data_IF_257127538849
#
_entry.id   IF_257127538849
#
_cell.length_a   1.000
_cell.length_b   1.000
_cell.length_c   1.000
_cell.angle_alpha   90.00
_cell.angle_beta   90.00
_cell.angle_gamma   90.00
#
_symmetry.space_group_name_H-M   'P 1'
#
loop_
_entity.id
_entity.type
_entity.pdbx_description
1 polymer ?
#
# COMPACT_ATOMS: atom_id res chain seq x y z
N UNK A 1 34.07 -18.93 33.43
CA UNK A 1 32.77 -19.00 33.29
C UNK A 1 32.86 -17.39 33.13
N UNK A 2 32.32 -17.10 31.53
CA UNK A 2 31.86 -16.56 31.18
C UNK A 2 30.38 -16.27 31.15
N UNK A 3 29.56 -15.09 31.23
CA UNK A 3 28.12 -15.28 31.68
C UNK A 3 27.95 -14.39 30.00
N UNK A 4 26.80 -15.56 29.82
CA UNK A 4 26.17 -15.20 28.45
C UNK A 4 24.78 -14.24 29.15
N UNK A 5 24.66 -12.88 28.68
CA UNK A 5 23.83 -12.46 28.82
C UNK A 5 22.94 -12.43 27.62
N UNK A 6 21.99 -13.85 28.12
CA UNK A 6 20.65 -13.72 27.18
C UNK A 6 19.65 -12.46 27.38
N UNK A 7 19.78 -11.09 26.66
CA UNK A 7 19.03 -10.41 26.12
C UNK A 7 17.58 -10.93 25.61
N UNK A 8 16.49 -11.10 25.94
CA UNK A 8 15.63 -11.46 25.85
C UNK A 8 14.55 -10.46 24.97
N UNK A 9 14.75 -9.91 23.83
CA UNK A 9 13.87 -8.96 23.54
C UNK A 9 12.65 -9.52 23.30
N UNK A 10 11.95 -8.93 24.36
CA UNK A 10 10.46 -8.95 24.99
C UNK A 10 9.33 -8.15 23.48
N UNK A 11 8.77 -9.24 22.13
CA UNK A 11 7.95 -8.38 21.17
C UNK A 11 6.41 -8.47 22.25
N UNK A 12 6.51 -7.23 22.10
CA UNK A 12 4.80 -6.82 22.99
C UNK A 12 4.11 -6.96 21.46
N UNK A 13 3.46 -7.80 21.43
CA UNK A 13 2.40 -8.06 20.73
C UNK A 13 0.95 -7.15 21.15
N UNK A 14 1.04 -5.76 20.63
CA UNK A 14 -0.27 -5.10 20.53
C UNK A 14 -1.26 -5.29 19.36
N UNK A 15 -2.26 -6.11 19.96
CA UNK A 15 -3.33 -6.53 19.70
C UNK A 15 -4.09 -4.64 18.71
N UNK A 16 -3.57 -4.03 18.15
CA UNK A 16 -4.37 -2.87 17.40
C UNK A 16 -5.27 -3.56 16.95
N UNK A 17 -6.67 -2.46 17.35
CA UNK A 17 -7.88 -2.60 16.45
C UNK A 17 -7.46 -2.21 14.60
N UNK A 18 -8.61 -3.21 13.62
CA UNK A 18 -8.60 -3.29 12.78
C UNK A 18 -8.61 -2.03 12.39
N UNK A 19 -9.02 -0.97 12.41
CA UNK A 19 -9.56 0.31 12.50
C UNK A 19 -8.59 1.34 12.17
N UNK A 20 -7.05 1.18 12.21
CA UNK A 20 -6.27 1.62 11.65
C UNK A 20 -5.66 1.84 10.19
N UNK A 21 -6.47 0.56 9.82
CA UNK A 21 -6.37 0.87 8.36
C UNK A 21 -7.72 0.89 7.44
N UNK A 22 -8.48 1.39 7.62
CA UNK A 22 -9.54 2.00 6.94
C UNK A 22 -9.20 3.12 6.48
N UNK A 23 -9.54 3.01 5.21
CA UNK A 23 -9.84 4.61 4.63
C UNK A 23 -10.20 5.95 5.49
N UNK A 24 -9.81 6.96 5.27
CA UNK A 24 -10.81 8.03 5.95
C UNK A 24 -10.64 9.61 5.08
N UNK A 25 -11.36 10.10 4.62
CA UNK A 25 -11.74 11.40 4.23
C UNK A 25 -11.78 12.44 5.43
N UNK A 26 -11.53 13.28 5.01
CA UNK A 26 -11.23 14.84 5.81
C UNK A 26 -12.75 15.50 5.75
N UNK A 27 -13.04 15.91 6.66
CA UNK A 27 -14.38 16.77 7.03
C UNK A 27 -13.56 18.59 6.44
N UNK A 28 -12.84 18.61 5.24
CA UNK A 28 -12.29 20.04 5.18
C UNK A 28 -12.22 20.01 3.85
N UNK A 29 -13.51 19.47 2.74
CA UNK A 29 -13.47 19.20 1.42
C UNK A 29 -13.99 20.35 1.37
N UNK A 30 -13.79 20.81 0.28
CA UNK A 30 -13.93 22.25 -0.36
C UNK A 30 -14.61 22.23 -1.63
N UNK A 31 -15.47 23.34 -1.89
CA UNK A 31 -15.70 23.92 -3.57
C UNK A 31 -15.24 25.23 -3.58
N UNK A 32 -14.50 25.26 -4.63
CA UNK A 32 -14.45 26.67 -5.20
C UNK A 32 -14.63 27.45 -6.44
N UNK A 33 -15.36 28.36 -6.21
CA UNK A 33 -15.94 28.71 -7.75
C UNK A 33 -15.15 30.43 -8.16
N UNK A 34 -15.29 30.76 -9.05
CA UNK A 34 -14.99 32.14 -9.05
C UNK A 34 -15.68 33.02 -8.81
N UNK A 35 -17.27 32.48 -8.93
CA UNK A 35 -18.67 33.44 -8.38
C UNK A 35 -18.89 32.97 -6.85
N UNK A 36 -18.37 32.67 -6.29
CA UNK A 36 -18.80 31.83 -4.73
C UNK A 36 -17.46 31.95 -3.52
N UNK A 37 -17.49 33.52 -3.71
CA UNK A 37 -16.69 34.16 -2.33
C UNK A 37 -16.70 33.54 -1.07
N UNK A 38 -15.91 33.40 -0.21
CA UNK A 38 -15.71 33.44 1.29
C UNK A 38 -16.86 34.17 2.15
N UNK A 39 -17.98 33.50 2.81
CA UNK A 39 -18.54 33.88 3.36
C UNK A 39 -20.50 34.19 2.63
N UNK A 40 -20.78 33.55 1.44
CA UNK A 40 -21.79 33.46 1.20
C UNK A 40 -22.33 32.02 1.03
N UNK A 41 -23.66 31.84 1.77
CA UNK A 41 -24.07 30.37 2.64
C UNK A 41 -25.42 30.73 2.23
N UNK A 42 -26.30 30.65 1.37
CA UNK A 42 -25.46 28.78 0.47
C UNK A 42 -24.88 30.32 -0.43
N UNK A 43 -24.05 29.50 -1.09
CA UNK A 43 -23.29 30.07 -2.50
C UNK A 43 -24.25 29.97 -3.74
N UNK A 44 -24.39 30.92 -4.33
CA UNK A 44 -25.30 31.14 -5.34
C UNK A 44 -24.06 31.16 -6.88
N UNK A 45 -24.24 29.96 -7.15
CA UNK A 45 -23.73 29.52 -9.19
C UNK A 45 -25.02 30.05 -9.84
N UNK A 46 -24.47 30.25 -11.34
CA UNK A 46 -25.36 30.48 -12.45
C UNK A 46 -24.87 28.80 -13.28
N UNK A 47 -26.22 28.79 -14.35
CA UNK A 47 -26.05 27.52 -15.49
C UNK A 47 -24.43 27.87 -15.82
N UNK A 48 -23.82 26.43 -16.26
CA UNK A 48 -22.59 27.24 -17.16
C UNK A 48 -21.56 27.64 -15.93
N UNK A 49 -21.44 28.03 -14.79
CA UNK A 49 -20.47 28.07 -14.22
C UNK A 49 -20.28 26.76 -13.47
N UNK A 50 -18.55 26.93 -13.12
CA UNK A 50 -18.02 25.68 -12.66
C UNK A 50 -17.66 26.02 -11.29
N UNK A 51 -17.40 24.97 -11.07
CA UNK A 51 -17.03 24.68 -8.92
C UNK A 51 -16.17 23.14 -8.98
N UNK A 52 -15.05 23.11 -8.48
CA UNK A 52 -13.66 22.33 -8.26
C UNK A 52 -14.00 21.75 -6.98
N UNK A 53 -14.23 20.55 -6.60
CA UNK A 53 -14.19 19.84 -5.18
C UNK A 53 -12.90 19.10 -4.96
N UNK A 54 -12.39 19.14 -3.86
CA UNK A 54 -11.26 19.14 -3.34
C UNK A 54 -11.59 18.31 -1.58
N UNK A 55 -11.19 17.48 -1.39
CA UNK A 55 -11.06 16.55 -0.38
C UNK A 55 -9.09 16.23 0.14
N UNK A 56 -9.59 15.84 1.34
CA UNK A 56 -8.24 15.24 1.52
C UNK A 56 -8.51 14.16 2.57
N UNK A 57 -7.60 13.11 2.55
CA UNK A 57 -7.55 11.75 3.44
C UNK A 57 -6.76 11.01 3.71
N UNK A 58 -7.15 9.83 4.72
CA UNK A 58 -5.88 8.66 4.41
C UNK A 58 -6.01 7.36 4.64
N UNK A 59 -5.07 6.44 4.62
CA UNK A 59 -5.30 5.32 4.34
C UNK A 59 -6.23 4.82 2.62
N UNK A 60 -5.76 5.56 1.77
CA UNK A 60 -6.44 5.74 0.35
C UNK A 60 -4.73 5.18 -0.47
N UNK A 61 -5.72 4.19 -1.45
CA UNK A 61 -5.13 3.07 -2.11
C UNK A 61 -5.52 3.89 -4.16
N UNK A 62 -4.38 3.89 -4.18
CA UNK A 62 -3.51 4.54 -5.46
C UNK A 62 -4.33 3.72 -6.40
N UNK A 63 -5.24 4.22 -7.62
CA UNK A 63 -5.84 3.87 -8.33
C UNK A 63 -7.32 3.72 -7.99
N UNK A 64 -7.93 4.02 -6.85
CA UNK A 64 -9.39 3.99 -6.73
C UNK A 64 -9.67 5.67 -6.73
N UNK A 65 -10.57 6.14 -6.19
CA UNK A 65 -11.23 7.23 -6.48
C UNK A 65 -12.35 7.69 -5.57
N UNK A 66 -12.58 8.97 -5.09
CA UNK A 66 -13.68 9.52 -4.00
C UNK A 66 -15.05 9.82 -5.21
N UNK A 67 -15.71 9.00 -5.06
CA UNK A 67 -16.75 9.55 -6.31
C UNK A 67 -17.99 10.43 -4.96
N UNK A 68 -17.76 11.47 -5.90
CA UNK A 68 -18.96 12.86 -5.47
C UNK A 68 -20.04 12.59 -6.03
N UNK A 69 -21.21 12.79 -5.18
CA UNK A 69 -22.65 12.88 -5.24
C UNK A 69 -23.30 13.86 -4.59
N UNK A 70 -24.84 14.41 -5.32
CA UNK A 70 -25.03 15.30 -5.34
C UNK A 70 -26.73 15.18 -4.91
N UNK A 71 -27.52 15.94 -4.12
CA UNK A 71 -28.87 15.07 -4.12
C UNK A 71 -29.46 17.05 -3.98
N UNK A 72 -31.20 16.88 -3.49
CA UNK A 72 -31.77 17.84 -3.20
C UNK A 72 -32.41 17.70 -1.89
N UNK A 73 -31.67 16.60 -1.09
CA UNK A 73 -32.27 15.82 -0.31
C UNK A 73 -31.13 16.31 0.98
N UNK A 74 -30.95 17.08 2.43
CA UNK A 74 -30.19 17.08 3.27
C UNK A 74 -29.32 16.13 3.57
N UNK A 75 -28.28 15.51 3.75
CA UNK A 75 -27.74 14.09 4.95
C UNK A 75 -28.32 13.07 3.90
N UNK A 76 -28.27 12.91 2.32
CA UNK A 76 -28.22 11.72 1.45
C UNK A 76 -27.04 10.84 1.65
N UNK A 77 -27.39 9.65 2.08
CA UNK A 77 -26.22 8.86 2.02
C UNK A 77 -26.12 7.95 1.21
N UNK A 78 -25.37 8.23 -0.45
CA UNK A 78 -24.74 7.38 -1.45
C UNK A 78 -24.64 5.74 -1.00
N UNK A 79 -24.37 5.53 0.46
CA UNK A 79 -23.76 4.32 0.47
C UNK A 79 -24.97 3.44 0.45
N UNK A 80 -26.49 4.43 0.83
CA UNK A 80 -27.81 3.65 -0.08
C UNK A 80 -28.47 3.65 -0.69
N UNK A 81 -27.28 3.98 -1.78
CA UNK A 81 -27.78 4.29 -3.35
C UNK A 81 -28.81 5.34 -3.20
N UNK A 82 -28.18 6.78 -2.70
CA UNK A 82 -28.78 7.61 -2.47
C UNK A 82 -28.35 8.61 -3.42
N UNK A 83 -28.62 9.88 -4.08
CA UNK A 83 -27.75 10.67 -5.17
C UNK A 83 -27.62 10.62 -6.54
N UNK A 84 -27.25 11.57 -6.93
CA UNK A 84 -26.28 11.26 -8.39
C UNK A 84 -24.90 10.97 -8.32
N UNK A 85 -24.49 10.60 -8.74
CA UNK A 85 -23.44 10.39 -8.98
C UNK A 85 -22.41 11.75 -9.78
N UNK A 86 -22.42 12.82 -9.42
CA UNK A 86 -21.06 13.97 -10.24
C UNK A 86 -20.19 13.43 -11.44
N UNK A 87 -19.17 12.65 -10.03
CA UNK A 87 -18.20 12.21 -10.63
C UNK A 87 -16.76 11.69 -9.84
N UNK A 88 -15.63 11.46 -10.15
CA UNK A 88 -14.65 10.72 -9.46
C UNK A 88 -13.27 11.30 -9.46
N UNK A 89 -12.70 12.00 -8.31
CA UNK A 89 -11.60 12.09 -7.69
C UNK A 89 -10.45 11.38 -7.81
N UNK A 90 -9.52 10.98 -9.09
CA UNK A 90 -8.59 9.78 -9.05
C UNK A 90 -7.84 9.92 -7.88
N UNK A 91 -7.59 8.95 -8.01
CA UNK A 91 -6.45 8.93 -6.47
C UNK A 91 -4.90 8.52 -6.88
N UNK A 92 -3.87 9.46 -7.09
CA UNK A 92 -3.13 9.05 -7.67
C UNK A 92 -1.64 9.17 -6.75
N UNK A 93 -0.53 8.47 -7.36
CA UNK A 93 0.49 8.72 -6.35
C UNK A 93 1.58 9.66 -7.06
N UNK A 94 2.28 10.47 -6.31
CA UNK A 94 3.34 11.58 -7.39
C UNK A 94 4.49 10.77 -8.40
N UNK A 95 4.58 10.75 -9.52
CA UNK A 95 5.40 10.45 -10.44
C UNK A 95 6.55 9.71 -9.30
N UNK A 96 6.96 8.23 -9.15
CA UNK A 96 8.40 7.67 -8.75
C UNK A 96 9.48 8.33 -9.49
N UNK A 97 10.53 8.06 -8.26
CA UNK A 97 11.70 9.05 -7.98
C UNK A 97 12.46 7.52 -7.18
N UNK A 98 12.73 6.90 -7.82
CA UNK A 98 13.87 5.54 -7.95
C UNK A 98 14.62 5.63 -6.79
N UNK A 99 15.45 6.80 -6.63
CA UNK A 99 16.22 7.03 -6.37
C UNK A 99 16.94 7.68 -5.13
N UNK A 100 15.70 8.46 -4.69
CA UNK A 100 15.59 10.07 -4.01
C UNK A 100 14.11 10.20 -3.35
N UNK A 101 14.20 9.09 -2.15
CA UNK A 101 15.20 8.48 -1.33
C UNK A 101 15.66 6.92 -2.14
N UNK A 102 16.79 6.25 -2.05
CA UNK A 102 17.12 5.22 -2.49
C UNK A 102 16.35 4.21 -1.92
N UNK A 103 15.85 2.63 -2.00
CA UNK A 103 15.11 1.79 -1.83
C UNK A 103 15.92 1.09 -1.00
N UNK A 104 15.94 0.38 0.03
CA UNK A 104 16.69 -0.59 1.15
C UNK A 104 15.90 -1.83 1.01
N UNK A 105 17.23 -2.37 0.92
CA UNK A 105 16.82 -4.19 0.81
C UNK A 105 16.98 -4.55 2.30
N UNK A 106 15.39 -4.66 2.89
CA UNK A 106 14.99 -4.66 3.90
C UNK A 106 15.54 -6.57 4.74
N UNK A 107 15.10 -7.88 3.62
CA UNK A 107 15.23 -9.37 4.50
C UNK A 107 15.02 -10.04 3.10
N UNK A 108 15.82 -11.27 3.19
CA UNK A 108 15.25 -12.53 2.62
C UNK A 108 14.62 -13.67 3.99
N UNK A 109 13.58 -14.45 3.35
CA UNK A 109 13.07 -15.39 4.21
C UNK A 109 13.86 -16.49 3.67
N UNK A 110 14.27 -16.95 4.57
CA UNK A 110 15.17 -17.98 3.95
C UNK A 110 15.48 -19.50 4.06
N UNK A 111 14.64 -19.61 5.55
CA UNK A 111 13.82 -21.22 5.86
C UNK A 111 12.20 -21.20 5.75
N UNK A 112 11.98 -21.67 4.61
CA UNK A 112 9.98 -21.34 4.21
C UNK A 112 9.25 -22.13 5.30
N UNK A 113 7.92 -21.56 4.82
CA UNK A 113 7.06 -22.35 6.41
C UNK A 113 6.34 -23.78 5.48
N UNK A 114 6.18 -23.72 4.06
CA UNK A 114 5.85 -24.75 3.21
C UNK A 114 6.41 -25.56 2.32
N UNK A 115 6.26 -25.64 1.10
CA UNK A 115 7.12 -26.03 0.40
C UNK A 115 8.41 -24.86 0.07
N UNK A 116 9.93 -25.44 0.27
CA UNK A 116 11.08 -24.38 0.40
C UNK A 116 10.93 -23.86 -0.78
N UNK A 117 11.12 -23.96 -2.15
CA UNK A 117 11.46 -23.23 -3.18
C UNK A 117 9.93 -22.58 -3.67
N UNK A 118 9.13 -22.98 -3.22
CA UNK A 118 7.32 -22.08 -3.34
C UNK A 118 7.89 -20.78 -2.57
N UNK A 119 8.17 -20.96 -1.31
CA UNK A 119 7.66 -20.03 -0.41
C UNK A 119 8.53 -19.23 0.25
N UNK A 120 9.56 -19.11 -0.47
CA UNK A 120 11.12 -17.93 0.05
C UNK A 120 10.41 -16.06 -0.81
N UNK A 121 10.67 -15.24 0.05
CA UNK A 121 10.05 -14.26 -0.26
C UNK A 121 11.23 -12.96 0.23
N UNK A 122 11.12 -12.14 -0.39
CA UNK A 122 12.20 -10.60 0.11
C UNK A 122 10.82 -10.03 0.40
N UNK A 123 11.71 -8.80 1.30
CA UNK A 123 11.22 -7.66 1.62
C UNK A 123 11.91 -6.20 1.02
N UNK A 124 11.39 -5.45 0.76
CA UNK A 124 12.02 -3.57 0.45
C UNK A 124 11.23 -2.75 1.10
N UNK A 125 12.10 -1.45 1.14
CA UNK A 125 11.25 -0.34 1.69
C UNK A 125 11.33 0.45 -0.29
N UNK A 126 10.21 0.90 -0.66
CA UNK A 126 10.26 1.39 -1.97
C UNK A 126 11.18 3.02 -2.22
N UNK A 127 11.19 3.47 -1.33
CA UNK A 127 12.58 4.77 -1.30
C UNK A 127 11.58 5.77 -2.09
N UNK A 128 11.59 6.52 -2.95
CA UNK A 128 10.97 7.26 -3.68
C UNK A 128 10.01 6.49 -5.00
N UNK A 129 10.04 5.65 -4.65
CA UNK A 129 8.70 4.64 -5.25
C UNK A 129 9.41 4.22 -6.49
N UNK A 130 9.36 3.36 -7.49
CA UNK A 130 9.94 3.00 -8.59
C UNK A 130 8.47 1.88 -9.40
N UNK A 131 8.45 1.83 -10.84
CA UNK A 131 7.85 1.23 -11.51
C UNK A 131 8.00 -0.43 -11.64
N UNK A 132 7.34 -1.30 -11.41
CA UNK A 132 7.94 -2.69 -10.88
C UNK A 132 8.59 -3.48 -11.78
N UNK A 133 8.58 -3.05 -13.46
CA UNK A 133 8.93 -3.31 -14.55
C UNK A 133 10.66 -3.10 -14.35
N UNK A 134 11.26 -2.25 -13.67
CA UNK A 134 12.27 -2.06 -13.29
C UNK A 134 13.31 -2.51 -12.47
N UNK A 135 12.37 -3.00 -11.60
CA UNK A 135 12.62 -3.92 -10.28
C UNK A 135 13.44 -5.34 -11.06
N UNK A 136 14.52 -6.07 -10.88
CA UNK A 136 15.37 -7.13 -11.20
C UNK A 136 16.02 -7.93 -9.80
N UNK A 137 15.60 -8.70 -9.55
CA UNK A 137 16.22 -9.71 -8.60
C UNK A 137 17.86 -10.67 -8.95
N UNK A 138 18.53 -10.71 -8.64
CA UNK A 138 19.76 -11.72 -9.14
C UNK A 138 19.86 -12.53 -7.95
N UNK A 139 20.07 -14.16 -7.66
CA UNK A 139 20.02 -15.14 -6.61
C UNK A 139 21.39 -16.35 -7.49
N UNK A 140 22.16 -16.79 -6.44
CA UNK A 140 23.34 -17.20 -6.63
C UNK A 140 22.89 -18.34 -7.52
N UNK A 141 21.91 -19.02 -7.48
CA UNK A 141 21.37 -20.35 -9.07
C UNK A 141 21.03 -19.09 -10.01
N UNK A 142 22.01 -19.19 -11.45
CA UNK A 142 21.59 -18.46 -11.93
C UNK A 142 20.43 -18.60 -13.24
N UNK A 143 19.84 -20.02 -12.86
CA UNK A 143 18.77 -20.61 -13.14
C UNK A 143 17.20 -19.94 -12.92
N UNK A 144 17.21 -19.35 -11.62
CA UNK A 144 16.50 -18.28 -11.27
C UNK A 144 16.15 -17.00 -11.43
N UNK A 145 17.04 -16.87 -12.37
CA UNK A 145 17.32 -15.16 -13.20
C UNK A 145 16.60 -15.05 -14.27
N UNK A 146 16.19 -13.54 -14.39
CA UNK A 146 15.48 -13.12 -15.54
C UNK A 146 13.94 -13.38 -15.47
N UNK A 147 13.68 -13.77 -14.60
CA UNK A 147 11.86 -13.69 -14.00
C UNK A 147 11.11 -12.01 -14.01
N UNK A 148 10.34 -12.01 -14.47
CA UNK A 148 9.55 -10.75 -14.49
C UNK A 148 8.40 -10.81 -13.04
N UNK A 149 8.13 -9.51 -13.26
CA UNK A 149 6.97 -9.63 -11.82
C UNK A 149 5.54 -9.96 -12.45
N UNK A 150 4.47 -10.63 -11.43
CA UNK A 150 2.77 -10.62 -11.69
C UNK A 150 2.57 -9.85 -10.36
N UNK A 151 0.76 -9.73 -10.76
CA UNK A 151 0.07 -9.91 -9.59
C UNK A 151 -0.35 -11.03 -8.80
N UNK A 152 0.06 -11.08 -7.39
CA UNK A 152 0.36 -12.23 -7.11
C UNK A 152 -1.26 -12.88 -7.10
N UNK A 153 -1.40 -14.94 -6.76
CA UNK A 153 -2.10 -15.36 -7.27
C UNK A 153 -3.67 -15.22 -6.46
N UNK A 154 -4.53 -15.58 -6.46
CA UNK A 154 -5.48 -15.44 -6.08
C UNK A 154 -5.59 -15.95 -4.37
N UNK A 155 -4.66 -17.69 -4.35
CA UNK A 155 -4.68 -17.90 -2.87
C UNK A 155 -3.64 -16.75 -2.23
N UNK A 156 -2.55 -16.52 -2.66
CA UNK A 156 -1.88 -15.20 -2.04
C UNK A 156 -2.38 -14.01 -1.47
N UNK A 157 -3.51 -13.18 -2.77
CA UNK A 157 -4.12 -12.07 -2.49
C UNK A 157 -5.16 -12.85 -0.57
N UNK A 158 -5.89 -13.84 -1.18
CA UNK A 158 -6.67 -14.04 -0.54
C UNK A 158 -6.47 -14.12 1.20
N UNK A 159 -5.02 -14.92 1.27
CA UNK A 159 -4.74 -15.17 2.50
C UNK A 159 -4.04 -13.91 3.55
N UNK A 160 -3.38 -13.08 2.19
CA UNK A 160 -2.69 -11.42 2.99
C UNK A 160 -4.03 -10.44 3.12
N UNK A 161 -4.91 -10.32 2.07
CA UNK A 161 -5.96 -9.43 2.42
C UNK A 161 -7.10 -10.30 3.96
N UNK A 162 -6.86 -11.51 4.40
CA UNK A 162 -7.54 -11.73 5.67
C UNK A 162 -7.57 -11.46 6.82
N UNK A 163 -6.13 -10.93 7.13
CA UNK A 163 -5.37 -10.21 8.09
C UNK A 163 -5.13 -8.87 7.53
N UNK A 164 -4.52 -8.16 6.66
CA UNK A 164 -3.94 -7.01 6.24
C UNK A 164 -5.25 -6.18 5.04
N UNK A 165 -6.53 -6.38 5.34
CA UNK A 165 -7.34 -5.95 4.07
C UNK A 165 -6.56 -4.39 3.15
N UNK A 166 -5.76 -4.17 3.99
CA UNK A 166 -4.96 -2.54 3.22
C UNK A 166 -3.51 -2.65 2.23
N UNK A 167 -3.68 -4.29 2.22
CA UNK A 167 -2.39 -4.80 0.95
C UNK A 167 -2.96 -4.22 0.14
N UNK A 168 -2.04 -4.42 -0.67
CA UNK A 168 -1.81 -3.52 -2.52
C UNK A 168 -1.24 -4.38 -2.86
N UNK A 169 -1.97 -5.20 -4.36
CA UNK A 169 -1.13 -6.25 -4.96
C UNK A 169 -0.44 -5.67 -6.65
N UNK A 170 0.10 -5.86 -6.93
CA UNK A 170 1.04 -5.29 -8.01
C UNK A 170 1.71 -6.01 -9.34
N UNK A 171 1.71 -5.57 -10.48
CA UNK A 171 2.34 -6.92 -11.27
C UNK A 171 3.67 -5.79 -12.06
N UNK A 172 4.43 -6.56 -13.12
CA UNK A 172 5.25 -5.78 -13.92
C UNK A 172 4.51 -4.90 -14.79
N UNK A 173 5.12 -3.63 -14.47
CA UNK A 173 4.16 -2.15 -15.37
C UNK A 173 3.59 -0.96 -14.49
N UNK A 174 3.21 -1.99 -12.97
CA UNK A 174 2.80 -1.42 -12.26
C UNK A 174 3.54 -0.20 -11.12
N UNK A 175 3.25 1.04 -10.76
CA UNK A 175 4.07 1.86 -10.18
C UNK A 175 3.86 1.56 -8.69
N UNK A 176 5.29 0.97 -7.86
CA UNK A 176 5.10 1.14 -6.31
C UNK A 176 5.63 2.29 -5.71
N UNK A 177 4.51 3.44 -4.89
CA UNK A 177 4.37 4.25 -4.43
C UNK A 177 5.81 4.44 -3.58
N UNK A 178 6.13 6.07 -3.63
CA UNK A 178 7.26 6.34 -2.85
C UNK A 178 6.95 6.00 -0.67
N UNK A 179 7.86 5.32 -0.19
CA UNK A 179 7.49 5.01 1.25
C UNK A 179 6.62 4.17 1.70
N UNK A 180 6.65 3.25 1.27
CA UNK A 180 5.94 1.86 1.33
C UNK A 180 7.00 0.75 1.45
N UNK A 181 6.43 -0.38 2.49
CA UNK A 181 7.00 -2.11 2.07
C UNK A 181 6.40 -2.22 1.13
N UNK A 182 7.30 -2.88 0.33
CA UNK A 182 7.01 -4.11 -0.69
C UNK A 182 7.35 -6.01 -0.31
N UNK A 183 6.41 -6.26 -0.28
CA UNK A 183 6.64 -8.03 0.03
C UNK A 183 7.02 -8.30 -1.50
N UNK A 184 8.02 -9.39 -1.91
CA UNK A 184 8.31 -9.75 -3.59
C UNK A 184 8.47 -11.54 -3.15
N UNK A 185 6.95 -12.31 -3.46
CA UNK A 185 7.18 -13.55 -3.56
C UNK A 185 8.14 -14.47 -4.62
N UNK A 186 9.03 -15.30 -4.38
CA UNK A 186 10.08 -15.66 -5.30
C UNK A 186 9.23 -16.86 -6.28
N UNK A 187 8.33 -17.03 -6.12
CA UNK A 187 7.89 -18.31 -6.98
C UNK A 187 6.49 -18.08 -7.32
N UNK A 188 5.73 -18.09 -8.57
CA UNK A 188 4.84 -18.38 -8.85
C UNK A 188 3.85 -19.21 -7.81
N UNK A 189 4.50 -19.97 -7.38
CA UNK A 189 3.70 -21.58 -6.48
C UNK A 189 3.35 -21.38 -5.32
N UNK A 190 3.75 -19.69 -4.80
CA UNK A 190 3.56 -19.69 -3.22
C UNK A 190 2.25 -20.40 -2.81
N UNK A 191 2.24 -21.53 -2.06
CA UNK A 191 1.62 -22.56 -1.20
C UNK A 191 1.04 -22.28 -0.01
N UNK A 192 1.64 -21.58 1.00
CA UNK A 192 1.89 -21.39 2.18
C UNK A 192 1.01 -19.91 2.62
N UNK A 193 0.59 -19.88 3.89
CA UNK A 193 -0.03 -18.47 4.60
C UNK A 193 1.09 -18.03 5.49
N UNK A 194 1.77 -17.09 4.86
CA UNK A 194 2.30 -16.32 5.89
C UNK A 194 1.54 -15.53 6.77
N UNK A 195 1.93 -14.96 7.76
CA UNK A 195 1.24 -13.79 8.67
C UNK A 195 2.34 -12.45 8.58
N UNK A 196 1.45 -11.50 7.94
CA UNK A 196 2.09 -10.14 7.23
C UNK A 196 1.10 -9.18 8.72
N UNK A 197 0.73 -9.63 9.64
CA UNK A 197 -0.19 -8.72 10.81
C UNK A 197 1.21 -7.73 11.18
N UNK A 198 2.03 -8.17 11.07
CA UNK A 198 3.12 -6.81 11.53
C UNK A 198 3.54 -5.84 10.80
N UNK A 199 3.41 -6.28 9.58
CA UNK A 199 3.66 -4.86 8.75
C UNK A 199 2.34 -4.11 8.80
N UNK A 200 0.93 -4.50 8.20
CA UNK A 200 0.21 -3.75 8.48
C UNK A 200 -0.15 -3.44 9.61
N UNK A 201 -0.09 -3.43 10.74
CA UNK A 201 -0.24 -2.61 12.21
C UNK A 201 0.78 -1.56 11.97
N UNK A 202 1.81 -1.44 11.39
CA UNK A 202 3.01 -0.51 11.76
C UNK A 202 2.54 0.36 10.46
N UNK A 203 2.55 0.13 9.36
CA UNK A 203 2.59 0.76 8.14
C UNK A 203 1.15 0.97 7.49
N UNK A 204 -0.45 0.36 7.56
CA UNK A 204 -1.60 0.41 7.23
C UNK A 204 -1.50 -0.51 5.97
N UNK A 205 -0.83 0.51 5.05
CA UNK A 205 -0.61 -0.22 3.76
C UNK A 205 0.86 -0.84 3.10
N UNK A 206 0.53 -1.40 2.63
CA UNK A 206 2.09 -2.78 2.02
C UNK A 206 1.76 -3.01 0.94
N UNK A 207 2.48 -3.09 -0.49
CA UNK A 207 2.68 -3.56 -1.44
C UNK A 207 2.85 -5.12 -1.49
N UNK A 208 2.43 -5.82 -2.08
CA UNK A 208 2.82 -7.40 -2.81
C UNK A 208 2.89 -8.02 -4.16
N UNK A 209 3.89 -8.31 -4.25
CA UNK A 209 4.28 -9.23 -6.16
C UNK A 209 4.40 -10.80 -5.98
N UNK A 210 4.76 -10.92 -6.78
CA UNK A 210 5.07 -12.42 -6.87
C UNK A 210 5.83 -12.50 -8.04
N UNK A 211 7.10 -13.62 -8.28
CA UNK A 211 7.66 -13.43 -9.39
C UNK A 211 6.89 -14.41 -10.81
N UNK A 212 7.10 -14.35 -12.03
CA UNK A 212 6.28 -15.01 -12.63
C UNK A 212 7.24 -16.46 -13.18
N UNK A 213 7.86 -16.77 -12.21
CA UNK A 213 8.69 -18.13 -12.62
C UNK A 213 7.76 -18.88 -11.34
N UNK A 214 8.51 -20.41 -11.52
CA UNK A 214 8.71 -21.47 -10.82
C UNK A 214 9.81 -22.02 -10.28
N UNK A 215 11.17 -21.23 -9.29
CA UNK A 215 12.26 -22.25 -9.46
C UNK A 215 12.09 -23.75 -9.40
N UNK A 216 12.70 -24.47 -9.35
CA UNK A 216 13.62 -25.97 -9.54
C UNK A 216 13.93 -26.29 -8.09
N UNK A 217 14.92 -25.05 -7.59
CA UNK A 217 15.44 -25.53 -6.36
C UNK A 217 15.21 -23.99 -5.37
N UNK A 218 15.33 -23.97 -4.14
CA UNK A 218 15.62 -23.16 -3.34
C UNK A 218 16.07 -21.81 -3.68
N UNK A 219 15.55 -20.83 -3.64
CA UNK A 219 16.11 -19.23 -4.71
C UNK A 219 17.09 -19.26 -3.26
N UNK A 220 16.68 -19.07 -1.86
CA UNK A 220 18.15 -18.97 -0.71
C UNK A 220 18.07 -19.61 0.07
N UNK A 221 19.40 -20.72 -0.79
CA UNK A 221 20.40 -21.57 0.49
C UNK A 221 19.88 -21.47 1.58
N UNK A 222 19.55 -22.79 2.41
CA UNK A 222 19.38 -22.93 3.58
C UNK A 222 20.17 -23.66 4.87
N UNK A 223 21.03 -24.23 4.11
CA UNK A 223 21.59 -25.63 4.54
C UNK A 223 23.22 -25.44 3.40
N UNK A 224 24.31 -26.06 4.40
CA UNK A 224 25.77 -26.28 3.67
C UNK A 224 26.51 -25.08 4.48
N UNK A 225 27.51 -24.75 3.87
CA UNK A 225 28.88 -23.95 4.19
C UNK A 225 29.14 -23.01 2.89
N UNK A 226 29.37 -21.55 3.70
CA UNK A 226 29.82 -20.66 2.84
C UNK A 226 28.80 -19.48 3.00
N UNK A 227 29.04 -18.35 1.78
CA UNK A 227 28.51 -17.25 1.98
C UNK A 227 27.30 -17.13 1.05
N UNK A 228 26.19 -16.74 0.96
CA UNK A 228 25.06 -16.58 -0.51
C UNK A 228 25.05 -14.98 -0.14
N UNK A 229 25.10 -14.45 -2.05
CA UNK A 229 24.37 -13.52 -1.81
C UNK A 229 23.37 -13.31 -2.61
N UNK A 230 22.55 -12.91 -2.39
CA UNK A 230 21.61 -12.22 -3.19
C UNK A 230 21.17 -10.40 -3.46
N UNK A 231 21.46 -9.97 -4.66
CA UNK A 231 21.04 -8.93 -4.98
C UNK A 231 19.21 -8.51 -5.52
N UNK A 232 18.65 -6.97 -5.21
CA UNK A 232 18.03 -6.74 -6.14
C UNK A 232 18.82 -5.38 -6.49
N UNK A 233 17.77 -4.62 -7.91
CA UNK A 233 18.48 -3.79 -8.27
C UNK A 233 17.09 -2.64 -9.31
N UNK A 234 17.20 -1.49 -9.33
CA UNK A 234 15.93 -0.93 -10.35
C UNK A 234 17.35 0.07 -10.58
N UNK A 235 17.81 -0.21 -11.53
CA UNK A 235 18.24 0.74 -12.65
C UNK A 235 19.62 1.98 -12.18
N UNK A 236 18.88 2.88 -11.36
CA UNK A 236 19.76 3.68 -10.84
C UNK A 236 20.25 3.11 -9.23
N UNK A 237 19.62 1.95 -8.54
CA UNK A 237 20.11 1.45 -7.35
C UNK A 237 20.39 0.28 -7.58
N UNK A 238 21.01 -0.26 -6.83
CA UNK A 238 21.27 -1.95 -6.32
C UNK A 238 22.08 -2.11 -5.10
N UNK A 239 21.38 -2.85 -4.08
CA UNK A 239 21.70 -3.67 -2.74
C UNK A 239 21.68 -5.01 -3.09
N UNK A 240 22.29 -5.26 -1.66
CA UNK A 240 22.54 -6.94 -1.65
C UNK A 240 22.64 -6.98 -0.22
N UNK A 241 22.12 -8.72 0.06
CA UNK A 241 22.18 -9.14 1.12
C UNK A 241 23.15 -10.68 0.81
N UNK A 242 23.73 -10.19 1.66
CA UNK A 242 24.98 -11.30 1.94
C UNK A 242 25.36 -12.13 3.30
N UNK A 243 24.44 -13.54 3.56
CA UNK A 243 25.24 -14.31 4.52
C UNK A 243 25.57 -15.79 4.61
N UNK A 244 25.54 -16.09 6.00
CA UNK A 244 26.71 -16.77 6.44
C UNK A 244 25.61 -18.17 6.39
N UNK A 245 25.28 -19.09 5.54
CA UNK A 245 24.84 -20.43 5.92
C UNK A 245 24.64 -21.01 7.30
N UNK A 246 25.77 -20.47 7.90
CA UNK A 246 26.52 -21.50 9.30
C UNK A 246 25.57 -20.45 10.13
N UNK A 247 25.18 -19.45 10.26
CA UNK A 247 24.53 -18.58 10.91
C UNK A 247 22.94 -19.23 10.91
N UNK A 248 22.83 -19.63 9.57
CA UNK A 248 20.79 -19.89 9.48
C UNK A 248 20.61 -20.84 10.47
N UNK A 249 19.83 -20.37 11.45
CA UNK A 249 18.51 -21.78 11.90
C UNK A 249 18.17 -22.95 10.80
N UNK A 250 18.24 -24.03 11.29
CA UNK A 250 17.91 -25.05 10.28
C UNK A 250 16.04 -25.65 10.92
N UNK A 251 15.27 -24.53 10.98
CA UNK A 251 14.21 -24.82 11.71
C UNK A 251 13.44 -23.43 10.60
N UNK A 252 12.29 -23.76 10.31
CA UNK A 252 10.92 -22.89 9.54
C UNK A 252 10.86 -21.54 10.09
N UNK A 253 11.12 -20.69 9.28
CA UNK A 253 10.88 -18.90 9.94
C UNK A 253 11.81 -18.42 9.94
N UNK A 254 13.32 -19.10 9.27
CA UNK A 254 14.57 -18.55 9.79
C UNK A 254 14.68 -17.46 8.58
N UNK A 255 15.47 -15.90 8.99
CA UNK A 255 15.22 -14.80 7.96
C UNK A 255 16.74 -14.19 7.92
N UNK A 256 17.21 -13.48 7.08
CA UNK A 256 17.94 -12.74 7.26
C UNK A 256 17.57 -11.30 6.87
N UNK A 257 17.82 -10.22 7.99
CA UNK A 257 17.09 -9.00 7.19
C UNK A 257 18.92 -8.27 7.86
N UNK A 258 19.00 -7.13 6.55
CA UNK A 258 19.58 -5.75 6.96
C UNK A 258 19.03 -4.61 7.21
N UNK A 259 19.23 -4.19 8.66
CA UNK A 259 18.62 -2.90 8.94
C UNK A 259 19.62 -1.51 9.01
N UNK A 260 19.15 -0.63 8.40
CA UNK A 260 20.64 0.49 8.72
C UNK A 260 20.79 0.78 10.05
N UNK A 261 19.90 0.61 11.08
CA UNK A 261 20.48 1.10 12.46
C UNK A 261 21.25 -0.48 13.14
N UNK A 262 20.83 -1.58 12.77
CA UNK A 262 21.42 -3.00 13.86
C UNK A 262 22.07 -3.97 12.56
N UNK A 263 22.67 -3.06 11.22
CA UNK A 263 23.63 -4.35 10.47
C UNK A 263 22.43 -5.70 10.04
N UNK A 264 22.88 -6.45 9.67
CA UNK A 264 22.75 -7.57 9.62
C UNK A 264 22.48 -8.63 10.62
N UNK A 265 21.44 -9.00 10.47
CA UNK A 265 20.06 -10.34 11.82
C UNK A 265 19.94 -11.62 11.40
N UNK A 266 20.32 -12.38 12.28
CA UNK A 266 19.69 -13.49 11.71
C UNK A 266 18.94 -13.47 12.57
N UNK A 267 17.96 -14.30 12.15
CA UNK A 267 16.69 -14.39 13.27
C UNK A 267 15.12 -16.03 12.72
N UNK A 268 14.70 -15.90 13.56
CA UNK A 268 13.56 -17.08 13.27
C UNK A 268 11.86 -15.87 13.89
N UNK A 269 11.18 -16.18 12.75
CA UNK A 269 10.08 -15.35 12.90
C UNK A 269 8.63 -16.39 13.15
N UNK A 270 9.29 -17.74 13.24
CA UNK A 270 8.50 -18.83 12.66
C UNK A 270 7.87 -18.32 11.27
N UNK A 271 6.42 -18.33 10.97
CA UNK A 271 5.87 -18.28 9.71
C UNK A 271 4.90 -16.89 9.70
N UNK A 272 6.08 -15.83 9.98
CA UNK A 272 5.42 -14.73 10.52
C UNK A 272 7.04 -13.76 9.47
N UNK A 273 6.42 -12.74 9.00
CA UNK A 273 7.41 -11.72 8.99
C UNK A 273 7.67 -10.77 9.77
N UNK A 274 8.85 -10.54 10.45
CA UNK A 274 8.91 -9.33 11.67
C UNK A 274 8.76 -7.82 11.51
N UNK A 275 8.35 -7.31 12.30
CA UNK A 275 8.16 -5.62 12.24
C UNK A 275 10.12 -5.41 12.35
N UNK A 276 9.78 -4.01 11.30
CA UNK A 276 11.39 -3.40 11.54
C UNK A 276 11.18 -2.22 11.99
N UNK A 277 11.38 -1.95 13.17
CA UNK A 277 11.39 -0.54 14.17
C UNK A 277 12.82 0.35 13.31
N UNK A 278 12.11 1.74 13.08
CA UNK A 278 13.46 2.24 12.59
C UNK A 278 12.93 2.48 10.92
N UNK A 279 12.61 2.04 10.19
CA UNK A 279 12.28 2.09 8.11
C UNK A 279 11.85 3.68 8.62
N UNK A 280 11.96 4.87 7.30
CA UNK A 280 11.77 5.78 7.26
C UNK A 280 10.16 6.00 7.51
N UNK A 281 9.61 5.90 8.74
CA UNK A 281 8.24 5.89 8.98
C UNK A 281 7.06 7.01 7.55
N UNK A 282 6.30 6.45 7.25
CA UNK A 282 5.62 7.30 6.38
C UNK A 282 4.24 6.17 5.53
N UNK A 283 3.00 6.61 5.61
CA UNK A 283 2.18 6.19 4.75
C UNK A 283 2.73 6.67 3.07
N UNK A 284 2.23 5.75 2.05
CA UNK A 284 2.07 6.29 0.82
C UNK A 284 1.58 8.06 1.04
N UNK A 285 1.91 8.75 -0.01
CA UNK A 285 1.74 10.09 0.10
C UNK A 285 0.69 9.52 -1.36
N UNK A 286 -0.51 9.84 -1.51
CA UNK A 286 -2.02 9.64 -2.29
C UNK A 286 -2.40 11.51 -2.24
N UNK A 287 -2.02 11.44 -3.62
CA UNK A 287 -3.08 12.94 -4.18
C UNK A 287 -4.36 12.45 -4.54
N UNK A 288 -5.29 13.54 -4.00
CA UNK A 288 -6.92 13.15 -4.67
C UNK A 288 -6.93 14.56 -5.53
N UNK A 289 -6.74 13.73 -6.56
CA UNK A 289 -7.30 14.56 -7.89
C UNK A 289 -8.35 15.26 -7.69
N UNK A 290 -8.37 16.80 -7.83
CA UNK A 290 -9.35 17.61 -7.86
C UNK A 290 -10.96 17.51 -8.86
N UNK A 291 -11.73 17.48 -8.67
CA UNK A 291 -12.67 17.09 -9.34
C UNK A 291 -13.36 18.44 -10.17
N UNK A 292 -13.46 18.89 -10.85
CA UNK A 292 -14.41 20.24 -11.53
C UNK A 292 -15.56 19.95 -12.14
N UNK A 293 -16.77 20.30 -11.71
CA UNK A 293 -18.20 20.31 -12.60
C UNK A 293 -18.60 21.17 -12.66
N UNK A 294 -19.32 21.79 -14.03
CA UNK A 294 -20.42 21.96 -14.51
C UNK A 294 -21.70 22.49 -13.52
N UNK A 295 -22.69 23.57 -13.42
CA UNK A 295 -23.42 23.57 -13.32
C UNK A 295 -24.43 23.39 -14.53
N UNK A 296 -25.54 22.54 -14.32
CA UNK A 296 -26.57 22.01 -15.61
C UNK A 296 -27.48 23.06 -15.62
N UNK A 297 -27.91 23.75 -17.03
CA UNK A 297 -29.18 24.46 -17.10
C UNK A 297 -30.02 24.35 -16.28
N UNK A 298 -30.47 22.69 -16.04
CA UNK A 298 -31.30 22.77 -15.64
C UNK A 298 -31.93 22.18 -14.42
N UNK A 299 -30.38 22.58 -13.99
CA UNK A 299 -30.65 23.27 -12.62
C UNK A 299 -31.36 24.58 -11.65
N UNK A 300 -31.61 25.19 -12.93
CA UNK A 300 -31.90 26.71 -12.66
C UNK A 300 -32.63 26.53 -11.80
N UNK A 301 -32.68 27.85 -10.88
CA UNK A 301 -33.72 28.51 -9.58
C UNK A 301 -33.86 27.19 -8.70
N UNK A 302 -33.38 26.16 -8.95
CA UNK A 302 -32.92 24.74 -8.09
C UNK A 302 -32.11 25.05 -6.58
N UNK A 303 -32.51 24.05 -5.82
CA UNK A 303 -31.63 24.11 -4.71
C UNK A 303 -32.37 23.98 -2.99
N UNK A 304 -31.60 24.08 -1.75
CA UNK A 304 -30.16 23.94 -1.84
C UNK A 304 -29.78 22.44 -2.51
N UNK A 305 -28.80 22.38 -3.51
CA UNK A 305 -28.23 21.03 -3.91
C UNK A 305 -27.05 20.92 -2.73
N UNK A 306 -27.30 19.34 -2.26
CA UNK A 306 -25.85 18.96 -1.27
C UNK A 306 -25.18 17.88 -1.84
N UNK A 307 -23.64 18.55 -2.09
CA UNK A 307 -22.65 17.52 -2.47
C UNK A 307 -21.95 16.55 -1.13
N UNK A 308 -21.95 15.75 -1.49
CA UNK A 308 -21.07 14.64 -0.43
C UNK A 308 -19.77 13.73 -1.65
N UNK A 309 -18.72 13.52 -0.93
CA UNK A 309 -17.82 12.79 -1.19
C UNK A 309 -17.53 11.14 -0.32
N UNK A 310 -17.43 9.90 -1.23
CA UNK A 310 -17.44 9.18 -0.40
C UNK A 310 -16.08 8.22 -1.04
N UNK A 311 -15.76 7.00 -0.42
CA UNK A 311 -14.62 6.50 -0.86
C UNK A 311 -14.98 5.12 -1.29
N UNK A 312 -14.59 4.54 -1.76
CA UNK A 312 -15.60 3.12 -2.85
C UNK A 312 -14.45 2.92 -4.10
N UNK A 313 -14.39 1.38 -3.75
CA UNK A 313 -15.26 0.11 -3.25
C UNK A 313 -14.66 0.71 -1.62
N UNK A 314 -15.48 0.58 -0.70
CA UNK A 314 -14.77 0.16 0.64
C UNK A 314 -14.56 -0.96 0.65
N UNK A 315 -12.98 -1.11 1.45
CA UNK A 315 -12.79 -2.59 1.65
C UNK A 315 -13.28 -3.25 2.93
N UNK A 316 -13.69 -4.37 3.02
CA UNK A 316 -14.51 -5.54 4.10
C UNK A 316 -14.46 -5.51 5.36
N UNK A 317 -15.50 -5.13 6.17
CA UNK A 317 -15.15 -4.36 7.60
C UNK A 317 -14.72 -2.95 8.41
N UNK A 318 -14.25 -2.34 7.02
CA UNK A 318 -14.06 -0.86 7.44
C UNK A 318 -15.36 0.01 7.19
N UNK A 319 -15.95 1.04 8.34
CA UNK A 319 -17.20 1.79 8.19
C UNK A 319 -16.68 2.84 7.25
N UNK A 320 -18.39 3.28 7.04
CA UNK A 320 -18.42 4.10 5.81
C UNK A 320 -17.95 5.69 6.11
N UNK A 321 -17.19 5.91 4.99
CA UNK A 321 -16.25 7.12 5.41
C UNK A 321 -16.56 8.41 4.42
N UNK A 322 -17.10 9.10 4.74
CA UNK A 322 -17.53 10.56 4.02
C UNK A 322 -16.62 11.94 3.74
N UNK A 323 -16.63 12.92 2.89
CA UNK A 323 -16.10 14.51 3.55
C UNK A 323 -17.54 14.79 4.36
N UNK A 324 -17.28 16.32 4.57
CA UNK A 324 -18.22 17.11 5.29
C UNK A 324 -19.34 17.36 3.92
N UNK A 325 -20.44 17.59 4.46
CA UNK A 325 -21.45 17.81 3.14
C UNK A 325 -21.22 19.54 2.47
N UNK A 326 -21.20 19.57 1.75
CA UNK A 326 -21.39 21.06 0.35
C UNK A 326 -22.70 21.52 0.26
N UNK A 327 -22.71 22.67 0.06
CA UNK A 327 -23.96 23.01 -0.38
C UNK A 327 -24.12 24.41 -1.42
N UNK A 328 -24.97 24.35 -1.81
CA UNK A 328 -24.29 25.51 -2.93
C UNK A 328 -26.74 25.76 -3.77
N UNK A 329 -26.74 27.01 -4.03
CA UNK A 329 -28.04 27.08 -4.92
C UNK A 329 -27.20 27.90 -6.12
N UNK A 330 -29.11 27.11 -7.04
CA UNK A 330 -28.05 27.98 -8.43
C UNK A 330 -29.43 28.66 -8.61
N UNK A 331 -28.84 29.91 -9.05
CA UNK A 331 -29.30 30.80 -8.95
C UNK A 331 -29.53 31.51 -10.72
N UNK A 332 -30.89 31.98 -11.33
CA UNK A 332 -30.92 32.33 -13.00
C UNK A 332 -30.99 34.05 -13.01
N UNK A 333 -30.49 34.69 -13.83
CA UNK A 333 -30.63 36.08 -14.49
C UNK A 333 -32.58 36.03 -15.10
#
# INVERSE_FOLDING_TARGET
MKLLALTGLVVVLVVSNSSAQCPTLGQNATFTSTDCLPGSNPCALCPGDSYTLNATGSNLTAGDCINWYISDQPNFNPYNGEGTLLGCSALTTPPPDPCNPNPIFLGIFVNACGTEENNEFMAMWSGGGFNLSDLTATYEDPANNGCSWQVPSGAVQSSITSECPGAVFVGAGDDVPANVPLVIFGSNQADFDYNFSGLCSVYGTFYVTQSDCAPATELFPNTGNGTVTTNLSIGCWSDDITYDLSQISNVNGAFVAELPILGTIYGQGGCAWPSFPGLPGGSPIIEIEPLTVMVDADECNMGPYYIVGIYEPLPSGCPETMTNYLSYDVNCP
#
